data_IF_782006615050
#
_entry.id   IF_782006615050
#
_cell.length_a   1.000
_cell.length_b   1.000
_cell.length_c   1.000
_cell.angle_alpha   90.00
_cell.angle_beta   90.00
_cell.angle_gamma   90.00
#
_symmetry.space_group_name_H-M   'P 1'
#
loop_
_entity.id
_entity.type
_entity.pdbx_description
1 polymer ?
#
# COMPACT_ATOMS: atom_id res chain seq x y z
N UNK A 1 2.38 -33.38 -10.95
CA UNK A 1 1.90 -32.41 -10.99
C UNK A 1 3.27 -31.47 -11.46
N UNK A 2 2.59 -30.76 -12.49
CA UNK A 2 3.48 -29.71 -13.70
C UNK A 2 3.76 -29.01 -12.48
N UNK A 3 4.97 -28.31 -12.11
CA UNK A 3 5.55 -27.75 -11.07
C UNK A 3 5.73 -26.46 -12.27
N UNK A 4 4.82 -25.71 -12.66
CA UNK A 4 5.11 -24.57 -13.55
C UNK A 4 6.51 -24.07 -12.79
N UNK A 5 7.61 -23.42 -13.73
CA UNK A 5 9.00 -22.92 -13.66
C UNK A 5 8.47 -21.26 -12.98
N UNK A 6 8.79 -21.53 -12.16
CA UNK A 6 9.00 -19.70 -11.05
C UNK A 6 9.21 -18.84 -12.27
N UNK A 7 8.42 -17.88 -12.30
CA UNK A 7 9.13 -16.86 -12.88
C UNK A 7 9.87 -16.08 -12.33
N UNK A 8 11.44 -16.15 -12.21
CA UNK A 8 12.41 -15.33 -11.62
C UNK A 8 12.42 -13.86 -11.67
N UNK A 9 11.74 -13.34 -12.91
CA UNK A 9 11.80 -12.42 -13.23
C UNK A 9 10.68 -11.26 -12.03
N UNK A 10 9.97 -11.79 -12.17
CA UNK A 10 8.43 -11.39 -10.88
C UNK A 10 9.57 -11.04 -9.60
N UNK A 11 9.85 -12.25 -9.11
CA UNK A 11 10.92 -11.71 -8.06
C UNK A 11 11.72 -10.75 -8.41
N UNK A 12 12.82 -10.87 -9.27
CA UNK A 12 13.76 -9.42 -9.04
C UNK A 12 13.00 -8.61 -9.49
N UNK A 13 12.33 -8.24 -10.16
CA UNK A 13 11.13 -7.07 -9.83
C UNK A 13 10.82 -6.97 -8.60
N UNK A 14 10.59 -7.98 -7.54
CA UNK A 14 10.26 -7.42 -6.19
C UNK A 14 11.17 -6.98 -5.53
N UNK A 15 12.86 -7.62 -6.06
CA UNK A 15 13.25 -7.43 -5.14
C UNK A 15 14.35 -5.86 -5.82
N UNK A 16 14.00 -5.38 -6.79
CA UNK A 16 14.64 -4.29 -7.27
C UNK A 16 13.69 -2.96 -6.65
N UNK A 17 12.37 -3.25 -6.53
CA UNK A 17 11.29 -2.48 -6.41
C UNK A 17 11.28 -2.39 -4.94
N UNK A 18 11.82 -3.14 -3.93
CA UNK A 18 12.39 -3.31 -2.63
C UNK A 18 13.72 -2.20 -2.33
N UNK A 19 14.28 -2.45 -3.26
CA UNK A 19 15.72 -1.96 -3.33
C UNK A 19 15.82 -0.31 -3.51
N UNK A 20 14.88 -0.19 -4.45
CA UNK A 20 14.74 1.49 -4.87
C UNK A 20 14.21 2.22 -3.97
N UNK A 21 12.85 1.83 -3.25
CA UNK A 21 12.49 2.48 -2.34
C UNK A 21 13.35 2.32 -0.72
N UNK A 22 13.60 1.53 -0.28
CA UNK A 22 15.05 1.52 0.33
C UNK A 22 15.74 2.97 0.10
N UNK A 23 16.26 2.55 -0.75
CA UNK A 23 17.42 3.69 -1.44
C UNK A 23 16.80 5.26 -1.46
N UNK A 24 15.75 5.46 -1.96
CA UNK A 24 14.63 6.81 -1.47
C UNK A 24 14.76 7.02 -0.19
N UNK A 25 14.66 6.20 0.28
CA UNK A 25 13.86 6.66 1.87
C UNK A 25 15.27 6.78 3.09
N UNK A 26 16.59 6.37 2.51
CA UNK A 26 18.10 6.27 2.95
C UNK A 26 18.55 7.83 2.54
N UNK A 27 18.32 7.96 1.37
CA UNK A 27 18.82 9.08 0.83
C UNK A 27 18.27 10.50 1.46
N UNK A 28 16.85 10.64 1.54
CA UNK A 28 16.37 11.44 2.25
C UNK A 28 16.74 11.76 3.47
N UNK A 29 16.90 10.54 4.30
CA UNK A 29 17.28 10.58 5.42
C UNK A 29 18.91 11.07 5.70
N UNK A 30 19.59 10.77 4.74
CA UNK A 30 21.20 11.38 4.81
C UNK A 30 21.33 12.67 3.97
N UNK A 31 20.42 13.37 2.87
CA UNK A 31 20.02 14.61 2.80
C UNK A 31 19.73 15.58 4.27
N UNK A 32 19.35 15.03 4.64
CA UNK A 32 18.83 15.55 6.13
C UNK A 32 19.70 15.44 7.06
N UNK A 33 20.92 14.70 7.02
CA UNK A 33 22.01 14.26 7.85
C UNK A 33 22.82 15.39 7.34
N UNK A 34 22.92 15.86 6.13
CA UNK A 34 24.22 16.16 5.55
C UNK A 34 23.88 17.72 5.75
N UNK A 35 22.58 18.14 5.83
CA UNK A 35 21.77 19.48 6.11
C UNK A 35 22.26 20.13 7.53
N UNK A 36 22.21 19.08 8.29
CA UNK A 36 22.13 19.59 9.99
C UNK A 36 23.59 19.54 10.32
N UNK A 37 24.80 19.06 9.38
CA UNK A 37 25.89 18.85 9.03
C UNK A 37 26.40 20.32 8.55
N UNK A 38 25.67 21.21 8.12
CA UNK A 38 25.88 22.59 6.96
C UNK A 38 26.63 22.10 5.70
N UNK A 39 26.30 20.79 5.06
CA UNK A 39 27.01 20.46 3.92
C UNK A 39 25.66 20.64 2.80
N UNK A 40 24.93 21.65 2.27
CA UNK A 40 23.78 22.00 1.52
C UNK A 40 24.03 21.15 0.01
N UNK A 41 25.23 21.07 -0.34
CA UNK A 41 25.62 20.50 -1.38
C UNK A 41 26.01 19.25 -1.73
N UNK A 42 25.78 18.51 -0.43
CA UNK A 42 26.04 17.15 -0.37
C UNK A 42 24.32 16.35 -0.15
N UNK A 43 23.53 17.76 0.63
CA UNK A 43 22.08 17.14 0.80
C UNK A 43 21.31 17.24 -0.53
N UNK A 44 21.90 18.76 -1.21
CA UNK A 44 20.85 18.36 -2.69
C UNK A 44 21.33 17.18 -3.65
N UNK A 45 22.55 16.70 -3.41
CA UNK A 45 23.06 15.44 -4.60
C UNK A 45 22.03 14.26 -3.61
N UNK A 46 21.92 14.01 -2.77
CA UNK A 46 20.90 13.21 -1.71
C UNK A 46 19.77 13.09 -2.69
N UNK A 47 18.84 14.92 -2.61
CA UNK A 47 17.78 14.91 -2.48
C UNK A 47 17.15 14.56 -4.06
N UNK A 48 18.60 14.85 -5.10
CA UNK A 48 18.10 14.66 -6.04
C UNK A 48 17.95 13.06 -6.43
N UNK A 49 19.19 12.29 -6.50
CA UNK A 49 19.05 11.08 -5.98
C UNK A 49 17.94 10.55 -6.04
N UNK A 50 17.35 10.70 -4.07
CA UNK A 50 16.36 9.90 -3.84
C UNK A 50 14.91 10.11 -4.88
N UNK A 51 14.93 11.27 -5.84
CA UNK A 51 13.32 11.76 -6.16
C UNK A 51 13.54 10.91 -7.79
N UNK A 52 14.45 10.35 -8.19
CA UNK A 52 14.98 9.12 -9.21
C UNK A 52 14.65 7.75 -9.00
N UNK A 53 15.18 7.56 -7.70
CA UNK A 53 14.53 6.37 -7.09
C UNK A 53 13.24 5.90 -7.05
N UNK A 54 12.71 6.77 -7.24
CA UNK A 54 11.13 7.13 -6.90
C UNK A 54 10.49 6.87 -8.15
N UNK A 55 11.28 7.24 -9.26
CA UNK A 55 10.42 6.79 -10.63
C UNK A 55 11.02 5.27 -11.00
N UNK A 56 12.19 4.92 -10.34
CA UNK A 56 12.91 3.66 -10.71
C UNK A 56 11.72 2.43 -9.90
N UNK A 57 11.19 2.95 -8.81
CA UNK A 57 10.90 2.64 -8.08
C UNK A 57 8.78 2.14 -9.02
N UNK A 58 8.46 2.80 -8.94
CA UNK A 58 7.44 3.10 -10.24
C UNK A 58 7.39 2.37 -11.36
N UNK A 59 8.56 2.24 -11.71
CA UNK A 59 8.75 1.89 -12.95
C UNK A 59 8.44 0.28 -12.97
N UNK A 60 9.17 -0.51 -12.19
CA UNK A 60 8.90 -1.91 -11.05
C UNK A 60 7.71 -2.67 -10.89
N UNK A 61 6.98 -1.29 -10.01
CA UNK A 61 5.41 -1.07 -9.60
C UNK A 61 4.62 -1.43 -10.73
N UNK A 62 4.97 -0.59 -12.06
CA UNK A 62 4.02 -0.54 -13.11
C UNK A 62 4.19 -2.25 -13.85
N UNK A 63 5.13 -3.01 -13.37
CA UNK A 63 4.89 -4.55 -14.25
C UNK A 63 4.65 -5.08 -13.43
N UNK A 64 4.45 -5.06 -11.76
CA UNK A 64 4.31 -5.62 -11.04
C UNK A 64 2.55 -5.88 -10.74
N UNK A 65 2.62 -4.68 -10.88
CA UNK A 65 0.86 -4.16 -10.54
C UNK A 65 0.44 -3.35 -12.03
N UNK A 66 0.23 -3.88 -13.21
CA UNK A 66 -0.54 -3.59 -14.55
C UNK A 66 -1.44 -2.42 -13.85
N UNK A 67 -1.74 -1.15 -14.38
CA UNK A 67 -3.01 0.04 -14.05
C UNK A 67 -3.64 -0.76 -14.62
N UNK A 68 -4.34 -1.68 -15.47
CA UNK A 68 -5.68 -1.89 -15.99
C UNK A 68 -6.19 -2.94 -15.22
N UNK A 69 -5.21 -3.96 -13.71
CA UNK A 69 -5.77 -4.86 -13.26
C UNK A 69 -6.08 -4.17 -11.91
N UNK A 70 -5.34 -3.07 -11.61
CA UNK A 70 -5.47 -2.18 -10.07
C UNK A 70 -6.70 -1.50 -10.04
N UNK A 71 -7.78 -1.88 -9.62
CA UNK A 71 -9.03 -0.94 -9.15
C UNK A 71 -8.92 -0.34 -7.98
N UNK A 72 -9.01 0.91 -7.57
CA UNK A 72 -8.72 1.62 -6.12
C UNK A 72 -9.45 0.30 -4.99
N UNK A 73 -9.84 -0.37 -5.38
CA UNK A 73 -10.96 -1.69 -4.05
C UNK A 73 -9.78 -2.40 -4.37
N UNK A 74 -9.21 -2.67 -5.11
CA UNK A 74 -8.35 -4.31 -5.32
C UNK A 74 -6.64 -3.34 -4.25
N UNK A 75 -6.41 -2.43 -4.70
CA UNK A 75 -5.09 -1.56 -3.86
C UNK A 75 -5.39 -1.21 -2.46
N UNK A 76 -7.10 -1.51 -1.82
CA UNK A 76 -7.24 -0.96 -0.72
C UNK A 76 -7.29 -2.63 0.49
N UNK A 77 -7.51 -3.97 -0.60
CA UNK A 77 -7.19 -4.90 -0.36
C UNK A 77 -5.65 -5.48 -0.21
N UNK A 78 -4.55 -5.22 -0.94
CA UNK A 78 -3.41 -5.63 -0.66
C UNK A 78 -2.91 -5.03 -0.07
N UNK A 79 -3.16 -3.27 0.69
CA UNK A 79 -2.52 -2.41 1.67
C UNK A 79 -3.26 -3.32 2.98
N UNK A 80 -4.28 -3.67 2.86
CA UNK A 80 -5.31 -4.88 4.26
C UNK A 80 -4.29 -5.96 3.77
N UNK A 81 -3.80 -6.38 3.55
CA UNK A 81 -3.45 -7.89 3.37
C UNK A 81 -2.07 -7.45 4.20
N UNK A 82 -0.83 -6.30 3.56
CA UNK A 82 0.21 -5.87 3.89
C UNK A 82 0.03 -5.65 5.35
N UNK A 83 -0.44 -4.84 5.39
CA UNK A 83 -0.79 -4.09 6.94
C UNK A 83 -1.28 -5.29 7.93
N UNK A 84 -1.97 -6.17 8.05
CA UNK A 84 -1.93 -7.13 8.39
C UNK A 84 -1.26 -8.31 8.69
N UNK A 85 -0.36 -8.82 7.94
CA UNK A 85 0.67 -9.14 8.16
C UNK A 85 2.01 -8.65 8.81
N UNK A 86 1.98 -7.33 8.60
CA UNK A 86 3.04 -6.74 9.14
C UNK A 86 2.59 -6.53 11.19
N UNK A 87 0.97 -6.50 11.32
CA UNK A 87 0.79 -6.00 12.87
C UNK A 87 0.38 -7.63 13.15
N UNK A 88 0.23 -8.53 12.45
CA UNK A 88 0.02 -9.99 13.39
C UNK A 88 1.30 -11.01 13.15
N UNK A 89 2.24 -10.79 12.11
CA UNK A 89 3.34 -11.68 11.66
C UNK A 89 4.61 -11.36 11.94
N UNK A 90 4.81 -9.96 11.40
CA UNK A 90 6.47 -9.44 10.67
C UNK A 90 7.51 -9.12 11.74
N UNK A 91 6.01 -7.76 12.19
CA UNK A 91 6.68 -7.42 13.47
C UNK A 91 6.29 -7.76 15.04
N UNK A 92 5.37 -8.71 15.17
CA UNK A 92 5.97 -9.44 15.98
C UNK A 92 6.80 -10.40 16.38
N UNK A 93 7.44 -10.70 15.01
CA UNK A 93 8.32 -11.92 14.75
C UNK A 93 9.50 -11.27 15.38
N UNK A 94 9.94 -9.71 14.86
CA UNK A 94 10.93 -9.20 15.15
C UNK A 94 11.02 -8.91 16.33
N UNK A 95 9.80 -8.44 17.00
CA UNK A 95 9.87 -7.74 19.01
C UNK A 95 10.69 -8.84 19.49
N UNK A 96 10.01 -10.11 19.11
CA UNK A 96 10.59 -11.46 19.77
C UNK A 96 11.84 -10.90 19.86
N UNK A 97 12.74 -10.61 18.80
CA UNK A 97 14.05 -11.21 18.94
C UNK A 97 15.01 -10.11 19.08
N UNK A 98 14.47 -8.99 19.57
CA UNK A 98 14.86 -7.11 19.82
C UNK A 98 14.43 -7.45 21.50
N UNK A 99 13.49 -8.71 22.44
CA UNK A 99 13.72 -8.58 23.43
C UNK A 99 14.89 -9.86 23.77
N UNK A 100 15.02 -10.71 23.00
CA UNK A 100 16.08 -11.83 23.58
C UNK A 100 17.28 -11.02 23.19
N UNK A 101 17.49 -10.11 22.50
CA UNK A 101 18.82 -9.57 22.22
C UNK A 101 19.03 -8.28 23.69
N UNK A 102 18.13 -7.77 23.87
CA UNK A 102 18.04 -6.79 25.03
C UNK A 102 18.19 -5.20 24.76
N UNK A 103 17.78 -5.04 23.09
CA UNK A 103 17.55 -3.88 22.60
C UNK A 103 15.76 -2.85 23.06
N UNK A 104 15.97 -2.36 24.16
CA UNK A 104 14.52 -1.85 24.22
C UNK A 104 14.13 -0.34 23.25
N UNK A 105 15.00 0.28 22.92
CA UNK A 105 15.01 0.84 21.52
C UNK A 105 14.29 0.38 20.50
N UNK A 106 14.96 -0.72 19.87
CA UNK A 106 13.95 -1.65 18.92
C UNK A 106 12.78 -1.98 19.06
N UNK A 107 12.63 -2.45 20.33
CA UNK A 107 11.04 -3.21 20.97
C UNK A 107 10.37 -1.78 21.26
N UNK A 108 10.77 -0.54 21.29
CA UNK A 108 9.87 0.00 21.31
C UNK A 108 9.43 1.15 20.45
N UNK A 109 10.46 0.81 19.10
CA UNK A 109 9.90 1.40 18.08
C UNK A 109 8.89 0.53 17.04
N UNK A 110 9.43 -0.91 17.19
CA UNK A 110 8.37 -1.98 16.64
C UNK A 110 7.10 -1.95 17.57
N UNK A 111 6.75 -1.90 18.70
CA UNK A 111 5.79 -1.19 19.22
C UNK A 111 4.68 -0.80 18.69
N UNK A 112 5.23 0.52 18.51
CA UNK A 112 4.85 1.27 17.93
C UNK A 112 4.15 1.07 16.72
N UNK A 113 5.03 0.97 15.76
CA UNK A 113 4.44 -0.12 13.96
C UNK A 113 3.87 -0.70 13.94
N UNK A 114 3.73 -1.59 14.99
CA UNK A 114 2.78 -2.71 14.93
C UNK A 114 1.21 -2.20 15.29
N UNK A 115 1.48 -0.95 16.44
CA UNK A 115 0.02 -0.16 16.40
C UNK A 115 -0.52 0.53 15.36
N UNK A 116 0.62 0.99 14.28
CA UNK A 116 0.11 2.32 13.56
C UNK A 116 -0.03 0.90 12.26
N UNK A 117 0.53 -0.01 11.62
CA UNK A 117 -0.01 -0.65 10.85
C UNK A 117 -1.49 -1.40 11.18
N UNK A 118 -1.85 -1.46 12.01
CA UNK A 118 -3.54 -2.48 12.76
C UNK A 118 -4.46 -0.85 12.52
N UNK A 119 -4.10 0.23 13.05
CA UNK A 119 -4.71 1.21 12.51
C UNK A 119 -5.07 1.47 11.18
N UNK A 120 -3.61 1.65 10.19
CA UNK A 120 -3.77 1.44 8.66
C UNK A 120 -4.83 0.41 8.20
N UNK A 121 -4.64 -0.50 8.77
CA UNK A 121 -5.45 -2.00 7.84
C UNK A 121 -6.87 -1.65 8.79
N UNK A 122 -7.23 -1.40 9.50
CA UNK A 122 -8.66 -0.93 9.95
C UNK A 122 -8.92 0.38 9.53
N UNK A 123 -8.54 1.78 8.49
CA UNK A 123 -8.57 2.05 7.90
C UNK A 123 -8.88 1.76 6.60
N UNK A 124 -8.25 1.32 6.09
CA UNK A 124 -8.49 0.38 4.07
C UNK A 124 -9.60 0.02 4.76
N UNK A 125 -10.25 -0.75 5.41
CA UNK A 125 -11.22 -1.60 5.82
C UNK A 125 -12.31 -0.78 5.88
N UNK A 126 -12.59 0.05 6.80
CA UNK A 126 -13.44 1.52 6.82
C UNK A 126 -13.91 1.96 5.47
N UNK A 127 -12.93 1.90 4.91
CA UNK A 127 -13.15 2.86 2.89
C UNK A 127 -13.47 1.63 2.29
N UNK A 128 -13.31 0.40 2.74
CA UNK A 128 -13.83 -0.54 1.37
C UNK A 128 -15.25 -0.57 1.67
N UNK A 129 -16.30 -0.80 3.04
CA UNK A 129 -17.34 -0.72 3.92
C UNK A 129 -17.82 0.21 3.18
N UNK A 130 -17.24 1.20 3.19
CA UNK A 130 -17.89 2.55 3.47
C UNK A 130 -18.78 2.48 1.39
N UNK A 131 -17.28 2.32 0.88
CA UNK A 131 -17.57 2.27 -0.73
C UNK A 131 -18.94 1.33 -0.88
N UNK A 132 -18.79 0.16 -0.32
CA UNK A 132 -19.78 -0.98 -0.83
C UNK A 132 -20.84 -0.62 -0.25
N UNK A 133 -21.45 0.51 1.19
CA UNK A 133 -22.68 0.46 1.36
C UNK A 133 -23.08 1.83 0.75
N UNK A 134 -22.40 2.48 -0.05
CA UNK A 134 -22.71 3.48 -1.08
C UNK A 134 -23.29 3.42 -2.03
N UNK A 135 -22.41 2.07 -2.97
CA UNK A 135 -22.66 1.52 -3.44
C UNK A 135 -24.27 0.95 -3.94
N UNK A 136 -24.66 -0.13 -2.75
CA UNK A 136 -25.81 -0.76 -2.25
C UNK A 136 -27.12 -0.24 -2.51
N UNK A 137 -26.68 1.41 -1.90
CA UNK A 137 -27.71 2.32 -1.77
C UNK A 137 -27.84 2.99 -2.91
N UNK A 138 -26.92 3.44 -4.23
CA UNK A 138 -27.01 3.98 -5.27
C UNK A 138 -27.94 3.13 -5.82
N UNK A 139 -27.35 1.48 -6.18
CA UNK A 139 -28.45 0.36 -6.55
C UNK A 139 -29.90 0.39 -6.23
N UNK A 140 -30.27 0.65 -4.89
CA UNK A 140 -31.46 0.27 -4.48
C UNK A 140 -32.17 2.03 -5.06
N UNK A 141 -31.33 3.01 -5.34
CA UNK A 141 -32.02 4.01 -6.04
C UNK A 141 -32.52 3.80 -7.40
N UNK A 142 -31.51 3.21 -8.28
CA UNK A 142 -31.70 2.93 -9.81
C UNK A 142 -32.72 1.78 -10.10
N UNK A 143 -32.72 1.11 -8.88
CA UNK A 143 -33.90 0.22 -9.15
C UNK A 143 -34.94 0.82 -8.97
N UNK A 144 -35.44 1.81 -7.98
CA UNK A 144 -37.10 2.58 -7.90
C UNK A 144 -36.76 3.11 -9.27
N UNK A 145 -36.15 3.97 -9.86
CA UNK A 145 -36.11 4.59 -11.13
C UNK A 145 -36.30 3.67 -12.18
N UNK A 146 -35.96 2.57 -12.37
CA UNK A 146 -36.71 1.97 -13.02
C UNK A 146 -37.69 1.05 -13.26
N UNK A 147 -38.41 1.05 -11.72
CA UNK A 147 -39.58 0.61 -11.37
C UNK A 147 -40.59 1.50 -12.02
N UNK A 148 -40.16 2.98 -11.62
CA UNK A 148 -41.11 4.24 -12.20
C UNK A 148 -41.04 4.27 -13.65
N UNK A 149 -39.93 3.90 -14.61
CA UNK A 149 -40.05 4.08 -15.79
C UNK A 149 -41.29 2.84 -16.41
N UNK A 150 -40.77 1.74 -15.69
CA UNK A 150 -41.86 0.56 -16.29
C UNK A 150 -43.15 0.87 -15.84
N UNK A 151 -43.50 1.60 -14.84
CA UNK A 151 -44.88 1.62 -14.52
C UNK A 151 -45.34 2.91 -15.48
N UNK A 152 -44.75 4.08 -15.81
CA UNK A 152 -44.80 5.15 -16.57
C UNK A 152 -45.56 4.53 -18.25
N UNK A 153 -44.27 3.49 -18.22
CA UNK A 153 -44.71 2.80 -20.10
C UNK A 153 -46.02 1.99 -20.14
N UNK A 154 -46.09 1.50 -18.76
CA UNK A 154 -47.35 1.09 -18.98
C UNK A 154 -48.63 1.45 -19.13
N UNK A 155 -48.54 2.98 -18.39
CA UNK A 155 -49.33 3.49 -18.14
C UNK A 155 -50.09 4.07 -19.80
N UNK A 156 -48.86 4.55 -20.39
CA UNK A 156 -48.60 5.16 -22.15
C UNK A 156 -49.21 4.06 -22.62
N UNK A 157 -48.86 2.89 -22.64
CA UNK A 157 -49.73 1.53 -23.50
C UNK A 157 -50.84 1.36 -23.36
N UNK A 158 -51.69 2.00 -21.75
CA UNK A 158 -52.95 1.25 -21.83
C UNK A 158 -54.05 2.38 -22.68
#
# INVERSE_FOLDING_TARGET
MSTRPEIKTMRNLEAAFAGESMAHIKYRYFAKLARAAGDEATARIFEETADQEVQHAFGHLDLLYPAAEITPARALEIAIAGETYEYSEMYPGFRRVAVEEGDAAAVAEIEEQIAESKAHAARCRGTVESAATRGAALAKVEERHAGAYRRALARAAA
#
